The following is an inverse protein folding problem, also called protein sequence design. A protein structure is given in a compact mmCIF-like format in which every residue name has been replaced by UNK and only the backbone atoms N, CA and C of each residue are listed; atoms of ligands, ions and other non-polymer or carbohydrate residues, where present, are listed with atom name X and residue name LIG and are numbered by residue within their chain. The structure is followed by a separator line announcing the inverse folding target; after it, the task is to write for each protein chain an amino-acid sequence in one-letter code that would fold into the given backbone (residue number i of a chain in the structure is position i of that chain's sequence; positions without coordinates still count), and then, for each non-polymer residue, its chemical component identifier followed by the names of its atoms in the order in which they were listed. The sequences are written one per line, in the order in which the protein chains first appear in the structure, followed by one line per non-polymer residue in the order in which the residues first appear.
data_IF_792304144601
#
_entry.id   IF_792304144601
#
_cell.length_a   1.000
_cell.length_b   1.000
_cell.length_c   1.000
_cell.angle_alpha   90.00
_cell.angle_beta   90.00
_cell.angle_gamma   90.00
#
_symmetry.space_group_name_H-M   'P 1'
#
loop_
_entity.id
_entity.type
_entity.pdbx_description
1 polymer ?
#
# COMPACT_ATOMS: atom_id res chain seq x y z
N UNK A 1 -38.60 -26.45 7.34
CA UNK A 1 -37.36 -26.81 7.48
C UNK A 1 -36.25 -26.74 6.08
N UNK A 2 -36.82 -27.78 4.90
CA UNK A 2 -35.52 -27.91 4.26
C UNK A 2 -35.56 -26.92 2.98
N UNK A 3 -36.26 -26.08 3.15
CA UNK A 3 -36.26 -25.08 2.26
C UNK A 3 -35.26 -23.83 2.73
N UNK A 4 -35.90 -23.51 3.99
CA UNK A 4 -35.02 -23.11 4.78
C UNK A 4 -33.29 -23.25 4.82
N UNK A 5 -32.63 -24.10 5.03
CA UNK A 5 -31.59 -24.89 4.72
C UNK A 5 -31.02 -24.58 4.19
N UNK A 6 -31.54 -24.53 2.50
CA UNK A 6 -31.26 -24.79 1.22
C UNK A 6 -30.62 -22.85 1.13
N UNK A 7 -31.68 -21.96 1.89
CA UNK A 7 -31.57 -20.93 1.77
C UNK A 7 -30.40 -20.10 2.19
N UNK A 8 -30.31 -20.53 3.66
CA UNK A 8 -28.73 -20.57 3.88
C UNK A 8 -27.63 -21.08 3.52
N UNK A 9 -27.66 -22.15 2.93
CA UNK A 9 -26.56 -22.94 1.78
C UNK A 9 -26.29 -21.83 1.08
N UNK A 10 -27.23 -21.37 0.44
CA UNK A 10 -27.43 -20.00 -0.72
C UNK A 10 -26.36 -19.20 -0.69
N UNK A 11 -26.94 -18.30 0.77
CA UNK A 11 -26.18 -17.17 1.44
C UNK A 11 -24.80 -17.60 1.57
N UNK A 12 -24.27 -18.38 2.33
CA UNK A 12 -23.19 -18.86 2.50
C UNK A 12 -22.11 -19.26 1.74
N UNK A 13 -23.09 -19.57 -0.02
CA UNK A 13 -22.09 -19.87 -1.01
C UNK A 13 -21.68 -18.80 -1.64
N UNK A 14 -22.55 -17.88 -1.87
CA UNK A 14 -22.68 -16.76 -2.40
C UNK A 14 -21.29 -15.92 -1.57
N UNK A 15 -21.80 -15.44 -0.27
CA UNK A 15 -20.62 -14.89 0.78
C UNK A 15 -19.25 -15.59 0.45
N UNK A 16 -18.78 -16.47 0.50
CA UNK A 16 -17.71 -17.13 0.23
C UNK A 16 -17.07 -16.94 -1.27
N UNK A 17 -17.90 -16.95 -2.57
CA UNK A 17 -17.65 -16.40 -3.49
C UNK A 17 -17.42 -15.27 -3.79
N UNK A 18 -18.10 -13.98 -2.85
CA UNK A 18 -17.58 -12.56 -2.56
C UNK A 18 -16.50 -12.22 -2.35
N UNK A 19 -15.70 -12.81 -1.33
CA UNK A 19 -14.69 -13.49 -0.31
C UNK A 19 -13.96 -13.40 -1.55
N UNK A 20 -14.06 -15.04 -2.26
CA UNK A 20 -12.93 -15.15 -3.52
C UNK A 20 -12.59 -14.62 -4.57
N UNK A 21 -13.64 -13.79 -4.73
CA UNK A 21 -13.65 -12.81 -5.68
C UNK A 21 -12.89 -11.43 -5.32
N UNK A 22 -13.35 -11.05 -3.97
CA UNK A 22 -12.50 -10.00 -3.34
C UNK A 22 -11.05 -9.91 -3.57
N UNK A 23 -10.28 -11.37 -2.43
CA UNK A 23 -9.42 -11.82 -2.25
C UNK A 23 -8.19 -11.65 -3.89
N UNK A 24 -8.85 -12.10 -5.08
CA UNK A 24 -8.39 -12.65 -6.38
C UNK A 24 -8.01 -10.81 -6.95
N UNK A 25 -8.74 -10.02 -6.85
CA UNK A 25 -9.08 -8.74 -7.10
C UNK A 25 -8.87 -7.69 -6.51
N UNK A 26 -8.10 -7.80 -4.77
CA UNK A 26 -8.09 -6.78 -4.41
C UNK A 26 -6.65 -6.11 -4.61
N UNK A 27 -6.13 -6.28 -5.28
CA UNK A 27 -4.41 -6.04 -5.84
C UNK A 27 -4.76 -4.89 -6.91
N UNK A 28 -5.74 -4.77 -8.06
CA UNK A 28 -6.09 -3.86 -8.69
C UNK A 28 -7.49 -3.05 -8.13
N UNK A 29 -7.74 -3.26 -6.85
CA UNK A 29 -8.60 -1.93 -5.95
C UNK A 29 -7.83 -1.10 -5.32
N UNK A 30 -6.91 -1.90 -4.82
CA UNK A 30 -6.08 -1.24 -3.52
C UNK A 30 -4.74 -0.96 -3.58
N UNK A 31 -3.88 -1.83 -4.64
CA UNK A 31 -2.82 -1.37 -5.27
C UNK A 31 -2.92 -0.54 -6.82
N UNK A 32 -3.04 0.34 -6.75
CA UNK A 32 -2.96 1.33 -7.61
C UNK A 32 -1.53 1.76 -8.24
N UNK A 33 -0.53 1.03 -8.47
CA UNK A 33 0.31 1.40 -9.26
C UNK A 33 0.50 2.48 -10.40
N UNK A 34 0.57 4.26 -9.61
CA UNK A 34 0.65 5.22 -10.53
C UNK A 34 2.05 5.39 -11.12
N UNK A 35 2.74 5.79 -12.06
CA UNK A 35 4.11 5.88 -12.23
C UNK A 35 3.86 7.39 -11.46
N UNK A 36 4.94 7.95 -10.92
CA UNK A 36 4.48 9.03 -10.53
C UNK A 36 5.75 9.77 -11.24
N UNK A 37 5.62 10.67 -11.86
CA UNK A 37 6.35 11.68 -12.31
C UNK A 37 7.73 12.30 -11.39
N UNK A 38 8.79 12.66 -12.42
CA UNK A 38 9.86 13.24 -11.87
C UNK A 38 9.95 14.17 -11.22
N UNK A 39 9.27 15.36 -11.53
CA UNK A 39 8.67 16.56 -10.83
C UNK A 39 7.59 16.31 -9.75
N UNK A 40 6.88 15.51 -9.56
CA UNK A 40 6.22 15.00 -8.65
C UNK A 40 6.40 16.10 -7.28
N UNK A 41 5.62 16.77 -6.52
CA UNK A 41 5.73 17.35 -5.23
C UNK A 41 5.05 16.59 -4.05
N UNK A 42 5.60 16.31 -3.33
CA UNK A 42 5.25 15.59 -2.38
C UNK A 42 4.92 16.05 -1.12
N UNK A 43 3.37 16.07 -0.87
CA UNK A 43 3.03 16.33 0.08
C UNK A 43 2.67 15.79 1.68
N UNK A 44 2.99 16.07 2.57
CA UNK A 44 2.57 15.38 3.80
C UNK A 44 2.47 16.47 4.85
N UNK A 45 1.90 16.71 6.11
CA UNK A 45 1.64 16.84 7.00
C UNK A 45 2.74 16.71 8.13
N UNK A 46 3.91 15.78 7.61
CA UNK A 46 4.81 15.66 8.87
C UNK A 46 5.93 16.50 8.07
N UNK A 47 7.06 16.83 8.61
CA UNK A 47 8.39 17.70 8.20
C UNK A 47 9.17 16.61 7.94
N UNK A 48 9.59 16.53 6.68
CA UNK A 48 10.35 16.02 5.81
C UNK A 48 11.56 16.32 5.12
N UNK A 49 12.75 15.93 4.83
CA UNK A 49 13.76 16.22 3.78
C UNK A 49 13.48 15.25 2.72
N UNK A 50 13.26 16.16 1.16
CA UNK A 50 13.43 15.12 0.14
C UNK A 50 14.99 14.73 -0.33
N UNK A 51 15.29 14.11 -0.46
CA UNK A 51 16.56 13.34 -0.68
C UNK A 51 17.17 12.51 -2.13
N UNK A 52 17.88 13.16 -3.04
CA UNK A 52 18.18 12.27 -4.35
C UNK A 52 19.20 11.51 -4.27
N UNK A 53 19.42 10.08 -4.77
CA UNK A 53 20.71 9.17 -4.79
C UNK A 53 21.15 8.91 -5.62
N UNK A 54 22.54 8.76 -6.29
CA UNK A 54 22.93 8.73 -7.84
C UNK A 54 23.97 7.10 -7.52
N UNK A 55 23.83 6.28 -7.47
CA UNK A 55 24.57 4.96 -7.23
C UNK A 55 24.83 4.20 -8.03
N UNK A 56 24.99 4.50 -9.33
CA UNK A 56 25.36 4.35 -10.47
C UNK A 56 24.88 5.06 -12.11
N UNK A 57 25.96 4.74 -12.82
CA UNK A 57 25.67 5.61 -13.92
C UNK A 57 23.66 5.65 -14.69
N UNK A 58 23.57 7.21 -14.78
CA UNK A 58 21.56 6.88 -14.98
C UNK A 58 20.79 6.35 -13.92
N UNK A 59 21.47 5.64 -12.89
CA UNK A 59 20.56 5.67 -11.91
C UNK A 59 19.86 6.92 -10.74
N UNK A 60 18.88 7.36 -10.71
CA UNK A 60 18.29 8.06 -9.64
C UNK A 60 17.34 7.75 -8.64
N UNK A 61 17.88 7.52 -7.61
CA UNK A 61 16.66 6.90 -6.54
C UNK A 61 15.92 8.35 -5.69
N UNK A 62 15.14 8.33 -5.81
CA UNK A 62 14.07 9.38 -4.69
C UNK A 62 13.82 9.07 -3.23
N UNK A 63 14.27 9.57 -2.50
CA UNK A 63 13.97 9.44 -1.04
C UNK A 63 13.58 10.45 -0.20
N UNK A 64 12.13 9.96 0.85
CA UNK A 64 11.97 10.75 2.08
C UNK A 64 12.16 10.36 3.03
N UNK A 65 12.91 11.33 3.68
CA UNK A 65 13.59 11.34 5.35
C UNK A 65 12.83 12.23 5.95
N UNK A 66 11.82 11.13 7.30
CA UNK A 66 10.69 11.37 8.15
C UNK A 66 11.72 11.76 9.22
N UNK A 67 12.10 12.62 9.73
CA UNK A 67 12.38 13.20 11.22
C UNK A 67 11.67 12.90 12.46
N UNK A 68 12.08 11.78 13.30
CA UNK A 68 11.55 11.82 14.49
C UNK A 68 11.92 12.13 15.91
N UNK A 69 11.58 12.73 17.03
CA UNK A 69 11.76 13.18 18.20
C UNK A 69 13.17 12.45 18.28
N UNK A 70 13.83 12.99 19.04
CA UNK A 70 15.62 12.56 19.26
C UNK A 70 15.30 11.89 20.41
N UNK A 71 14.61 12.16 21.36
CA UNK A 71 14.21 11.10 22.74
C UNK A 71 13.21 10.17 22.35
N UNK A 72 12.63 9.93 21.68
CA UNK A 72 11.71 8.63 21.10
C UNK A 72 12.02 7.79 20.27
N UNK A 73 13.77 8.33 19.52
CA UNK A 73 14.28 7.80 18.82
C UNK A 73 14.60 6.10 18.93
N UNK A 74 13.91 5.06 18.56
CA UNK A 74 14.34 3.53 18.83
C UNK A 74 15.31 2.70 17.85
N UNK A 75 15.29 3.66 16.22
CA UNK A 75 16.26 3.13 15.37
C UNK A 75 15.95 3.48 13.57
N UNK A 76 16.14 3.42 12.95
CA UNK A 76 15.69 3.83 11.75
C UNK A 76 15.16 2.55 10.72
N UNK A 77 13.56 3.03 10.39
CA UNK A 77 13.46 2.52 8.80
C UNK A 77 13.58 2.94 7.75
N UNK A 78 14.42 1.80 7.12
CA UNK A 78 14.26 2.48 5.73
C UNK A 78 13.48 1.43 4.79
N UNK A 79 12.11 1.97 3.91
CA UNK A 79 11.18 1.24 3.64
C UNK A 79 10.86 1.55 2.03
N UNK A 80 10.98 0.68 1.11
CA UNK A 80 11.14 0.85 -0.08
C UNK A 80 9.72 0.38 -0.84
N UNK A 81 9.31 1.26 -1.50
CA UNK A 81 7.90 1.18 -2.37
C UNK A 81 8.41 0.48 -3.65
N UNK A 82 7.15 -0.26 -4.25
CA UNK A 82 7.98 -1.40 -5.17
C UNK A 82 6.99 -0.60 -6.63
#
# INVERSE_FOLDING_TARGET
MKTFRKVLIYIVLIFVLLIAVAIIFQEKFLFRNTKIPMNYQYEFKEIFEEMWFEPEVNVKINALYFKTDSTKRKGLIVYFHN
#
